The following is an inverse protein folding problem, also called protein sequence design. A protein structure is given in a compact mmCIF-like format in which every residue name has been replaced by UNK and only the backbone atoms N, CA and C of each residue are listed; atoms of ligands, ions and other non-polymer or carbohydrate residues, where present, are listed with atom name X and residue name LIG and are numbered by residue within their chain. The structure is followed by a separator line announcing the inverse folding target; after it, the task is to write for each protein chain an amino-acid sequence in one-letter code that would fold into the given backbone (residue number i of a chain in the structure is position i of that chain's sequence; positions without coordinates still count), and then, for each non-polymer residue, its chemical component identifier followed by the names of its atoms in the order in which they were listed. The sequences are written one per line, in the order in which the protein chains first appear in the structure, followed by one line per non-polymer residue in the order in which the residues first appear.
data_IF_642171441115
#
_entry.id   IF_642171441115
#
_cell.length_a   1.000
_cell.length_b   1.000
_cell.length_c   1.000
_cell.angle_alpha   90.00
_cell.angle_beta   90.00
_cell.angle_gamma   90.00
#
_symmetry.space_group_name_H-M   'P 1'
#
loop_
_entity.id
_entity.type
_entity.pdbx_description
1 polymer ?
#
# COMPACT_ATOMS: atom_id res chain seq x y z
N UNK A 1 -34.72 -6.33 -20.25
CA UNK A 1 -33.64 -6.36 -18.93
C UNK A 1 -32.37 -6.24 -19.67
N UNK A 2 -32.20 -4.97 -20.14
CA UNK A 2 -30.85 -4.41 -20.42
C UNK A 2 -29.37 -4.91 -19.46
N UNK A 3 -28.39 -5.84 -19.94
CA UNK A 3 -27.37 -5.65 -18.73
C UNK A 3 -26.92 -4.62 -19.14
N UNK A 4 -26.74 -3.95 -18.16
CA UNK A 4 -25.96 -2.49 -17.79
C UNK A 4 -24.24 -3.53 -17.97
N UNK A 5 -23.99 -2.89 -19.16
CA UNK A 5 -22.37 -2.72 -19.37
C UNK A 5 -21.99 -1.81 -17.79
N UNK A 6 -21.56 -2.86 -17.38
CA UNK A 6 -20.45 -2.16 -16.41
C UNK A 6 -19.01 -1.55 -16.77
N UNK A 7 -19.58 -0.23 -16.84
CA UNK A 7 -18.82 0.62 -17.48
C UNK A 7 -17.35 0.55 -16.94
N UNK A 8 -16.40 0.37 -17.73
CA UNK A 8 -15.23 0.51 -17.55
C UNK A 8 -14.65 1.62 -16.13
N UNK A 9 -14.41 0.78 -14.90
CA UNK A 9 -13.93 2.19 -14.09
C UNK A 9 -12.81 2.74 -14.19
N UNK A 10 -12.27 3.37 -14.70
CA UNK A 10 -11.39 4.53 -14.99
C UNK A 10 -10.30 4.01 -13.37
N UNK A 11 -9.31 2.99 -13.90
CA UNK A 11 -8.00 3.11 -13.03
C UNK A 11 -6.97 3.47 -12.96
N UNK A 12 -6.15 4.01 -11.99
CA UNK A 12 -5.09 4.59 -12.40
C UNK A 12 -4.12 4.04 -11.64
N UNK A 13 -3.02 3.82 -12.10
CA UNK A 13 -1.84 2.91 -11.10
C UNK A 13 -0.69 4.12 -10.73
N UNK A 14 -0.40 3.71 -9.27
CA UNK A 14 0.21 4.85 -8.22
C UNK A 14 1.38 3.87 -8.16
N UNK A 15 3.08 4.76 -8.33
CA UNK A 15 4.34 4.06 -8.02
C UNK A 15 4.71 4.84 -6.77
N UNK A 16 5.23 4.14 -6.02
CA UNK A 16 6.10 4.95 -5.15
C UNK A 16 7.29 4.17 -4.77
N UNK A 17 8.33 4.93 -4.45
CA UNK A 17 9.64 4.20 -3.68
C UNK A 17 9.85 4.81 -2.75
N UNK A 18 10.12 4.23 -1.75
CA UNK A 18 9.80 4.73 -0.36
C UNK A 18 11.63 4.19 0.58
N UNK A 19 12.31 4.75 1.26
CA UNK A 19 13.39 4.66 1.48
C UNK A 19 13.64 4.78 3.20
N UNK A 20 14.30 4.08 4.12
CA UNK A 20 14.91 4.50 5.29
C UNK A 20 16.30 4.24 5.69
N UNK A 21 16.94 5.48 6.11
CA UNK A 21 18.34 5.66 6.55
C UNK A 21 18.27 5.27 8.03
N UNK A 22 18.19 4.23 8.38
CA UNK A 22 18.19 3.28 9.69
C UNK A 22 18.83 2.48 10.05
N UNK A 23 20.54 2.23 10.55
CA UNK A 23 21.53 1.40 10.41
C UNK A 23 21.01 0.19 11.27
N UNK A 24 20.56 0.77 12.23
CA UNK A 24 20.41 -0.08 14.22
C UNK A 24 18.78 -0.29 14.27
N UNK A 25 18.03 0.15 14.20
CA UNK A 25 16.96 -0.31 14.86
C UNK A 25 16.55 -1.87 14.58
N UNK A 26 16.51 -2.56 15.94
CA UNK A 26 16.20 -3.95 15.58
C UNK A 26 14.79 -4.50 14.65
N UNK A 27 13.71 -3.38 15.07
CA UNK A 27 12.67 -3.42 14.36
C UNK A 27 12.48 -1.93 13.80
N UNK A 28 11.95 -1.70 12.38
CA UNK A 28 11.84 -0.77 11.82
C UNK A 28 10.48 -0.62 11.09
N UNK A 29 9.83 -0.06 11.49
CA UNK A 29 8.24 -0.44 10.44
C UNK A 29 8.18 1.44 10.10
N UNK A 30 7.74 1.34 8.47
CA UNK A 30 7.41 2.63 7.90
C UNK A 30 5.52 2.46 7.49
N UNK A 31 5.10 3.53 7.99
CA UNK A 31 3.41 3.80 7.73
C UNK A 31 3.38 4.76 6.68
N UNK A 32 2.96 4.18 5.53
CA UNK A 32 2.99 4.80 3.87
C UNK A 32 1.42 4.79 4.16
N UNK A 33 0.84 6.25 3.82
CA UNK A 33 -0.71 6.88 3.75
C UNK A 33 -0.86 6.37 2.56
N UNK A 34 -2.55 5.32 2.14
CA UNK A 34 -3.52 5.20 1.09
C UNK A 34 -4.00 6.16 0.89
N UNK A 35 -4.63 6.10 -0.44
CA UNK A 35 -5.98 6.87 -0.16
C UNK A 35 -6.72 6.25 0.00
N UNK A 36 -8.34 7.07 0.75
CA UNK A 36 -9.35 6.34 0.44
C UNK A 36 -10.27 5.94 -0.61
N UNK A 37 -9.97 4.83 -1.33
CA UNK A 37 -10.19 4.17 -2.40
C UNK A 37 -9.68 2.95 -2.92
N UNK A 38 -10.94 2.00 -3.46
CA UNK A 38 -10.07 0.78 -3.32
C UNK A 38 -9.20 0.54 -4.35
N UNK A 39 -8.03 -0.25 -3.72
CA UNK A 39 -6.82 -0.36 -4.19
C UNK A 39 -6.91 -1.99 -4.74
N UNK A 40 -6.33 -2.56 -6.14
CA UNK A 40 -5.95 -3.57 -6.39
C UNK A 40 -4.81 -3.62 -7.33
N UNK A 41 -3.79 -4.56 -7.48
CA UNK A 41 -2.77 -5.52 -8.09
C UNK A 41 -1.54 -4.42 -7.46
N UNK A 42 -2.06 -4.96 -5.95
CA UNK A 42 -0.90 -4.70 -5.17
C UNK A 42 0.54 -4.73 -5.24
N UNK A 43 1.45 -4.44 -5.17
CA UNK A 43 2.88 -5.03 -5.65
C UNK A 43 3.88 -4.30 -4.35
N UNK A 44 4.89 -4.86 -3.71
CA UNK A 44 5.55 -4.54 -2.80
C UNK A 44 6.83 -4.96 -2.92
N UNK A 45 8.39 -4.36 -3.74
CA UNK A 45 9.58 -5.21 -3.69
C UNK A 45 10.30 -4.11 -2.61
N UNK A 46 11.17 -5.07 -2.61
CA UNK A 46 12.18 -4.49 -1.91
C UNK A 46 12.58 -5.45 -0.62
N UNK A 47 13.42 -5.03 0.24
CA UNK A 47 13.60 -5.48 1.54
C UNK A 47 13.33 -5.84 2.66
N UNK A 48 11.57 -5.99 2.38
CA UNK A 48 10.98 -6.07 3.58
C UNK A 48 10.75 -7.36 4.28
N UNK A 49 10.01 -7.72 5.71
CA UNK A 49 9.65 -8.92 5.94
C UNK A 49 7.96 -9.33 5.39
N UNK A 50 7.81 -8.17 6.08
CA UNK A 50 6.34 -8.41 6.17
C UNK A 50 5.43 -6.96 5.92
N UNK A 51 3.75 -6.70 5.37
CA UNK A 51 3.42 -5.88 5.08
C UNK A 51 1.85 -6.18 6.21
N UNK A 52 1.16 -4.85 6.02
CA UNK A 52 -0.57 -5.12 6.46
C UNK A 52 -0.96 -4.01 6.57
N UNK A 53 -2.14 -3.94 6.32
CA UNK A 53 -3.19 -2.86 5.78
C UNK A 53 -3.86 -2.65 7.20
N UNK A 54 -3.97 -1.02 7.64
CA UNK A 54 -4.60 -0.68 8.73
C UNK A 54 -5.51 0.56 8.36
N UNK A 55 -6.60 0.83 9.68
CA UNK A 55 -7.41 1.41 9.47
C UNK A 55 -6.92 2.69 11.06
N UNK A 56 -6.30 3.29 10.64
CA UNK A 56 -6.14 4.17 11.89
C UNK A 56 -6.71 6.00 11.97
N UNK A 57 -7.67 6.09 12.92
CA UNK A 57 -8.47 7.50 12.82
C UNK A 57 -9.11 7.39 11.25
N UNK A 58 -9.70 6.48 10.73
CA UNK A 58 -10.40 6.67 10.01
C UNK A 58 -9.39 7.21 8.16
N UNK A 59 -8.19 6.95 8.62
CA UNK A 59 -7.09 7.03 7.70
C UNK A 59 -6.46 5.71 7.52
N UNK A 60 -6.63 5.15 6.00
CA UNK A 60 -5.83 4.17 5.31
C UNK A 60 -4.10 3.94 5.41
N UNK A 61 -3.84 3.62 6.21
CA UNK A 61 -2.24 3.27 6.14
C UNK A 61 -1.89 1.64 5.66
N UNK A 62 -0.20 1.63 4.67
CA UNK A 62 0.14 0.54 4.87
C UNK A 62 1.20 0.30 5.47
N UNK A 63 1.60 -0.36 6.78
CA UNK A 63 2.35 -0.49 7.60
C UNK A 63 3.49 -1.85 6.98
N UNK A 64 4.82 -0.88 6.35
CA UNK A 64 5.81 -2.01 5.86
C UNK A 64 6.92 -2.50 6.89
N UNK A 65 6.84 -3.82 7.44
CA UNK A 65 8.01 -3.95 8.33
C UNK A 65 9.28 -4.67 7.65
N UNK A 66 10.30 -3.60 8.04
CA UNK A 66 11.22 -4.68 7.21
C UNK A 66 12.57 -5.37 8.34
N UNK A 67 13.08 -6.43 7.25
CA UNK A 67 14.14 -7.25 8.07
C UNK A 67 15.49 -6.61 8.65
N UNK A 68 15.64 -7.01 9.81
CA UNK A 68 17.36 -6.37 10.07
C UNK A 68 18.35 -6.57 9.38
N UNK A 69 18.58 -5.39 8.99
CA UNK A 69 19.44 -5.34 7.48
C UNK A 69 20.48 -3.96 7.84
N UNK A 70 21.52 -4.26 7.36
CA UNK A 70 23.05 -3.24 7.48
C UNK A 70 22.83 -2.30 6.07
N UNK A 71 22.35 -3.34 5.06
CA UNK A 71 21.64 -2.42 3.79
C UNK A 71 20.99 -1.43 4.16
N UNK A 72 20.60 -0.49 3.55
CA UNK A 72 19.54 0.33 3.13
C UNK A 72 18.08 0.10 3.29
N UNK A 73 17.31 0.31 3.52
CA UNK A 73 15.89 -0.29 4.00
C UNK A 73 14.81 0.71 2.38
N UNK A 74 14.65 -0.40 1.82
CA UNK A 74 14.09 0.29 0.77
C UNK A 74 13.10 -0.65 0.03
N UNK A 75 11.66 -0.02 -0.20
CA UNK A 75 10.91 -0.56 -1.30
C UNK A 75 9.93 0.28 -2.07
N UNK A 76 9.63 -0.84 -3.00
CA UNK A 76 8.82 0.16 -4.27
C UNK A 76 7.05 -0.52 -4.01
N UNK A 77 6.38 0.60 -3.98
CA UNK A 77 5.11 -0.21 -3.43
C UNK A 77 4.17 0.33 -5.10
N UNK A 78 3.73 -0.23 -5.43
CA UNK A 78 3.01 -0.05 -7.10
C UNK A 78 1.32 -0.49 -6.81
N UNK A 79 0.35 0.47 -7.13
CA UNK A 79 -0.88 -0.60 -6.65
C UNK A 79 -2.16 -0.03 -7.82
N UNK A 80 -3.07 -0.39 -8.32
CA UNK A 80 -4.02 0.14 -8.87
C UNK A 80 -4.72 1.20 -8.37
N UNK A 81 -5.49 2.40 -8.70
CA UNK A 81 -7.28 2.43 -8.05
C UNK A 81 -8.31 3.11 -8.61
N UNK A 82 -9.27 2.33 -8.19
CA UNK A 82 -10.23 2.94 -8.79
C UNK A 82 -11.18 3.83 -8.22
N UNK A 83 -12.45 4.83 -8.87
CA UNK A 83 -12.56 5.92 -8.23
C UNK A 83 -13.88 5.58 -7.05
N UNK A 84 -14.05 4.09 -6.78
CA UNK A 84 -14.38 3.69 -5.71
C UNK A 84 -14.43 3.96 -4.58
N UNK A 85 -15.32 4.44 -3.83
CA UNK A 85 -14.37 5.36 -2.04
C UNK A 85 -14.51 3.98 -1.38
N UNK A 86 -13.78 3.58 -0.45
CA UNK A 86 -13.55 2.53 0.69
C UNK A 86 -14.79 3.16 1.34
N UNK A 87 -15.74 1.82 1.82
CA UNK A 87 -16.74 2.26 3.40
C UNK A 87 -15.68 0.97 4.49
N UNK A 88 -14.55 0.57 3.56
CA UNK A 88 -13.64 -0.89 4.81
C UNK A 88 -12.02 -0.42 4.54
N UNK A 89 -11.66 -1.32 4.80
CA UNK A 89 -10.26 -1.70 5.10
C UNK A 89 -9.68 -1.63 3.61
N UNK A 90 -8.26 -1.34 3.22
CA UNK A 90 -7.52 -1.27 2.30
C UNK A 90 -7.67 -2.75 1.34
N UNK A 91 -7.36 -3.65 2.27
CA UNK A 91 -7.24 -5.06 1.69
C UNK A 91 -7.97 -5.97 2.80
N UNK A 92 -8.89 -7.21 1.89
CA UNK A 92 -9.42 -7.77 3.07
C UNK A 92 -7.77 -8.43 4.35
#
# INVERSE_FOLDING_TARGET
QAKESQESVAKYKIEAEYSIDFDSAEHTSLFIPMPSVAASNVNLQGNHASYESMLNFGVPYLQVEFLKSTQKKRVHLSYEIASYQLNERLFD
#
